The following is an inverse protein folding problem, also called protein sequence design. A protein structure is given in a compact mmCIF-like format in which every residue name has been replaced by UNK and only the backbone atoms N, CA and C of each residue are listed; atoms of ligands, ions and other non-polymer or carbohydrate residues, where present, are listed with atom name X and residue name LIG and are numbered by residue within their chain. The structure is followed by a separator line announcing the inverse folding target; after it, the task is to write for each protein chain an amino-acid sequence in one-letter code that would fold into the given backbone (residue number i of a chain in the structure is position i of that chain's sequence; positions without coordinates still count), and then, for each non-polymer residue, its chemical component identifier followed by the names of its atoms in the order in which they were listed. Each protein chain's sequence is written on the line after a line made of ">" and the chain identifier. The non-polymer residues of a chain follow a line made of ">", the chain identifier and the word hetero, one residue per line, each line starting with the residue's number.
data_IF_881194040918
#
_entry.id   IF_881194040918
#
_cell.length_a   1.000
_cell.length_b   1.000
_cell.length_c   1.000
_cell.angle_alpha   90.00
_cell.angle_beta   90.00
_cell.angle_gamma   90.00
#
_symmetry.space_group_name_H-M   'P 1'
#
loop_
_entity.id
_entity.type
_entity.pdbx_description
1 polymer ?
#
# COMPACT_ATOMS: atom_id res chain seq x y z
N UNK A 1 7.33 32.43 10.95
CA UNK A 1 6.61 30.72 10.77
C UNK A 1 7.05 29.56 10.60
N UNK A 2 7.00 28.67 11.51
CA UNK A 2 8.13 27.88 12.29
C UNK A 2 7.51 26.92 10.72
N UNK A 3 8.67 26.43 10.39
CA UNK A 3 8.36 24.96 9.40
C UNK A 3 8.35 23.84 9.89
N UNK A 4 7.02 22.73 10.43
CA UNK A 4 7.03 21.87 10.43
C UNK A 4 7.87 20.80 9.65
N UNK A 5 9.08 20.38 9.59
CA UNK A 5 9.47 19.11 8.76
C UNK A 5 8.92 18.25 9.55
N UNK A 6 7.98 17.81 9.01
CA UNK A 6 7.58 16.25 9.17
C UNK A 6 9.03 15.62 9.02
N UNK A 7 9.04 14.69 9.66
CA UNK A 7 10.30 13.60 9.37
C UNK A 7 10.06 12.78 8.64
N UNK A 8 10.88 12.35 7.63
CA UNK A 8 10.94 11.25 6.59
C UNK A 8 10.17 9.77 7.75
N UNK A 9 9.59 9.38 6.74
CA UNK A 9 9.26 7.89 7.48
C UNK A 9 10.19 6.82 7.97
N UNK A 10 11.62 7.05 7.00
CA UNK A 10 12.50 6.08 7.40
C UNK A 10 13.90 6.68 8.34
N UNK A 11 13.35 7.91 9.09
CA UNK A 11 14.17 8.67 10.20
C UNK A 11 13.56 8.44 10.95
N UNK A 12 11.59 7.83 11.36
CA UNK A 12 11.51 7.71 12.42
C UNK A 12 11.22 6.04 13.10
N UNK A 13 12.29 5.20 12.10
CA UNK A 13 12.17 3.95 12.34
C UNK A 13 12.97 3.32 12.63
N UNK A 14 13.83 2.10 13.37
CA UNK A 14 15.05 1.54 13.01
C UNK A 14 14.94 0.47 11.97
N UNK A 15 15.83 0.55 11.29
CA UNK A 15 16.20 -0.60 10.40
C UNK A 15 15.46 -2.15 10.35
N UNK A 16 15.27 -2.52 11.69
CA UNK A 16 14.71 -3.60 11.91
C UNK A 16 13.34 -3.46 11.84
N UNK A 17 12.41 -2.17 12.69
CA UNK A 17 11.27 -1.83 12.02
C UNK A 17 10.61 -1.70 10.48
N UNK A 18 11.88 -1.23 9.96
CA UNK A 18 11.40 -1.20 8.49
C UNK A 18 11.51 -2.44 7.72
N UNK A 19 12.58 -3.01 8.25
CA UNK A 19 11.83 -4.54 7.77
C UNK A 19 10.28 -5.08 7.90
N UNK A 20 10.12 -4.69 9.09
CA UNK A 20 8.30 -5.32 9.32
C UNK A 20 7.92 -4.31 8.76
N UNK A 21 7.86 -3.43 8.73
CA UNK A 21 6.96 -2.55 7.82
C UNK A 21 6.70 -2.76 6.33
N UNK A 22 8.27 -3.26 5.84
CA UNK A 22 8.08 -4.02 4.74
C UNK A 22 7.21 -5.14 4.09
N UNK A 23 7.67 -6.37 5.34
CA UNK A 23 6.86 -7.25 5.87
C UNK A 23 5.54 -7.47 5.40
N UNK A 24 4.99 -6.29 6.30
CA UNK A 24 3.24 -6.05 6.59
C UNK A 24 2.84 -5.32 5.52
N UNK A 25 3.86 -4.37 4.63
CA UNK A 25 2.62 -3.81 3.94
C UNK A 25 2.86 -4.69 1.91
N UNK A 26 3.98 -5.75 2.23
CA UNK A 26 3.70 -7.28 1.39
C UNK A 26 2.57 -7.86 1.71
N UNK A 27 2.47 -8.40 2.77
CA UNK A 27 1.56 -9.09 3.33
C UNK A 27 -0.62 -8.25 2.68
N UNK A 28 -0.15 -7.19 3.22
CA UNK A 28 -1.03 -6.00 2.86
C UNK A 28 -1.63 -6.07 0.98
N UNK A 29 -0.22 -6.42 0.26
CA UNK A 29 -0.26 -6.05 -0.85
C UNK A 29 -1.02 -7.26 -1.18
N UNK A 30 -0.83 -8.35 -0.92
CA UNK A 30 -0.71 -9.61 -1.58
C UNK A 30 -2.04 -9.66 -1.35
N UNK A 31 -3.04 -9.78 0.03
CA UNK A 31 -4.89 -9.49 0.36
C UNK A 31 -5.03 -8.87 -0.32
N UNK A 32 -5.14 -7.65 -0.36
CA UNK A 32 -5.76 -6.53 -1.71
C UNK A 32 -5.94 -6.49 -3.14
N UNK A 33 -4.54 -7.44 -3.50
CA UNK A 33 -4.36 -8.03 -4.78
C UNK A 33 -5.58 -9.32 -4.85
N UNK A 34 -5.37 -10.23 -3.54
CA UNK A 34 -6.43 -11.33 -3.78
C UNK A 34 -7.96 -10.84 -3.84
N UNK A 35 -8.33 -9.89 -2.91
CA UNK A 35 -9.68 -9.14 -2.71
C UNK A 35 -10.30 -8.71 -4.45
N UNK A 36 -9.04 -7.89 -4.99
CA UNK A 36 -9.38 -7.75 -6.23
C UNK A 36 -9.86 -8.45 -7.06
N UNK A 37 -9.04 -9.46 -7.63
CA UNK A 37 -8.67 -10.72 -8.01
C UNK A 37 -10.18 -11.46 -7.96
N UNK A 38 -10.58 -11.36 -6.92
CA UNK A 38 -11.84 -12.50 -6.16
C UNK A 38 -13.41 -11.65 -6.53
N UNK A 39 -13.14 -10.50 -6.77
CA UNK A 39 -14.38 -9.84 -7.12
C UNK A 39 -14.47 -9.28 -8.91
N UNK A 40 -13.27 -9.46 -9.62
CA UNK A 40 -13.07 -9.43 -10.72
C UNK A 40 -14.36 -10.57 -11.57
N UNK A 41 -15.54 -10.47 -11.91
CA UNK A 41 -16.39 -11.30 -12.38
C UNK A 41 -17.49 -11.33 -11.42
N UNK A 42 -18.06 -10.53 -10.66
CA UNK A 42 -18.90 -10.27 -9.71
C UNK A 42 -19.57 -9.16 -10.01
N UNK A 43 -21.17 -9.16 -10.42
CA UNK A 43 -21.73 -7.79 -10.53
C UNK A 43 -21.86 -6.81 -9.92
N UNK A 44 -20.83 -7.17 -8.63
CA UNK A 44 -20.67 -5.63 -7.91
C UNK A 44 -19.63 -4.61 -9.02
N UNK A 45 -20.27 -3.70 -9.29
CA UNK A 45 -19.33 -2.67 -9.69
C UNK A 45 -19.92 -1.29 -9.66
N UNK A 46 -19.06 -0.26 -8.42
CA UNK A 46 -19.08 0.86 -8.17
C UNK A 46 -19.73 1.82 -9.31
N UNK A 47 -20.77 2.28 -8.95
CA UNK A 47 -21.15 3.31 -10.61
C UNK A 47 -20.84 2.56 -12.03
N UNK A 48 -20.98 1.17 -11.90
CA UNK A 48 -20.81 0.97 -13.08
C UNK A 48 -19.84 0.67 -13.99
N UNK A 49 -18.61 0.54 -13.08
CA UNK A 49 -17.28 0.70 -13.64
C UNK A 49 -16.95 -1.15 -12.53
N UNK A 50 -15.89 -1.54 -12.78
CA UNK A 50 -14.74 -2.99 -12.73
C UNK A 50 -14.13 -1.96 -11.59
N UNK A 51 -13.82 -2.58 -10.24
CA UNK A 51 -13.07 -2.39 -9.60
C UNK A 51 -11.55 -1.83 -10.49
N UNK A 52 -10.83 -1.15 -9.58
CA UNK A 52 -9.38 -1.02 -10.55
C UNK A 52 -8.63 -1.40 -8.89
N UNK A 53 -7.19 -1.28 -9.30
CA UNK A 53 -6.45 -1.62 -8.28
C UNK A 53 -6.04 -0.20 -7.19
N UNK A 54 -6.59 0.79 -8.21
CA UNK A 54 -6.51 2.26 -6.85
C UNK A 54 -7.07 2.13 -5.94
N UNK A 55 -9.08 1.19 -6.22
CA UNK A 55 -9.90 1.30 -5.57
C UNK A 55 -9.46 0.29 -4.10
N UNK A 56 -8.25 -0.06 -4.30
CA UNK A 56 -8.18 -1.18 -3.26
C UNK A 56 -6.38 -0.48 -3.03
N UNK A 57 -6.39 0.93 -3.58
CA UNK A 57 -4.83 1.17 -2.47
C UNK A 57 -3.72 0.46 -2.96
N UNK A 58 -3.51 -0.64 -4.03
CA UNK A 58 -2.73 -1.28 -4.47
C UNK A 58 -1.18 -0.04 -4.69
N UNK A 59 -1.64 0.78 -5.73
CA UNK A 59 -0.24 1.24 -5.93
C UNK A 59 0.49 2.47 -4.97
N UNK A 60 -0.45 2.65 -4.14
CA UNK A 60 0.41 3.07 -2.72
C UNK A 60 0.96 2.33 -2.13
N UNK A 61 0.30 1.17 -1.89
CA UNK A 61 1.43 0.24 -0.89
C UNK A 61 2.79 0.05 -1.65
N UNK A 62 2.42 -0.27 -2.98
CA UNK A 62 3.93 -0.27 -4.02
C UNK A 62 4.74 0.75 -4.02
N UNK A 63 3.92 1.60 -3.38
CA UNK A 63 5.31 2.87 -3.69
C UNK A 63 5.78 2.86 -2.41
N UNK A 64 5.05 2.96 -1.29
CA UNK A 64 5.38 2.60 0.47
C UNK A 64 6.48 1.57 0.40
N UNK A 65 6.75 0.28 -0.78
CA UNK A 65 7.38 -0.57 -0.25
C UNK A 65 8.66 -0.42 -0.69
N UNK A 66 8.30 -0.07 -1.94
CA UNK A 66 9.69 0.84 -3.15
C UNK A 66 10.56 1.72 -2.18
N UNK A 67 9.68 2.80 -1.88
CA UNK A 67 10.49 3.89 -1.31
C UNK A 67 11.49 3.73 0.23
N UNK A 68 10.39 2.44 1.02
CA UNK A 68 11.39 1.91 2.47
C UNK A 68 12.26 1.21 1.96
N UNK A 69 12.91 0.73 0.71
CA UNK A 69 13.53 -0.10 0.25
C UNK A 69 13.05 -2.00 -0.08
N UNK A 70 12.34 -1.95 -0.39
CA UNK A 70 11.59 -3.32 -0.59
C UNK A 70 11.65 -3.58 -1.75
N UNK A 71 11.80 -4.68 -2.60
CA UNK A 71 11.82 -5.47 -3.53
C UNK A 71 9.78 -5.69 -3.83
#
# INVERSE_FOLDING_TARGET
>A
MSQTTTPDIEDLFSSSEIELLIEGLALLLDRKTEALQGIRGSALQPAGQPFQPHDFGIPQIEGLIARLGGE
#
